data_IF_581146798365
#
_entry.id   IF_581146798365
#
_cell.length_a   1.000
_cell.length_b   1.000
_cell.length_c   1.000
_cell.angle_alpha   90.00
_cell.angle_beta   90.00
_cell.angle_gamma   90.00
#
_symmetry.space_group_name_H-M   'P 1'
#
loop_
_entity.id
_entity.type
_entity.pdbx_description
1 polymer ?
#
# COMPACT_ATOMS: atom_id res chain seq x y z
N UNK A 1 66.30 -26.31 42.10
CA UNK A 1 66.21 -27.02 41.63
C UNK A 1 64.94 -28.28 41.44
N UNK A 2 63.70 -28.06 41.09
CA UNK A 2 62.86 -28.74 41.52
C UNK A 2 62.14 -29.01 40.08
N UNK A 3 61.67 -30.20 39.53
CA UNK A 3 61.15 -30.86 38.68
C UNK A 3 59.17 -30.68 38.42
N UNK A 4 59.20 -30.08 37.65
CA UNK A 4 57.72 -30.91 37.63
C UNK A 4 57.60 -30.58 35.75
N UNK A 5 57.07 -31.76 35.34
CA UNK A 5 57.18 -32.34 33.59
C UNK A 5 55.69 -32.43 33.24
N UNK A 6 55.67 -31.74 32.83
CA UNK A 6 54.27 -31.48 31.68
C UNK A 6 54.03 -32.71 31.03
N UNK A 7 52.81 -33.18 31.43
CA UNK A 7 52.50 -34.36 30.36
C UNK A 7 51.83 -34.07 29.12
N UNK A 8 52.35 -34.93 27.93
CA UNK A 8 51.78 -34.60 26.61
C UNK A 8 50.67 -34.79 26.58
N UNK A 9 49.49 -34.18 26.13
CA UNK A 9 48.30 -34.12 25.79
C UNK A 9 48.03 -35.18 24.38
N UNK A 10 48.15 -36.24 24.17
CA UNK A 10 47.48 -37.10 23.40
C UNK A 10 46.37 -37.18 22.66
N UNK A 11 45.72 -36.27 21.86
CA UNK A 11 44.52 -36.45 22.06
C UNK A 11 43.85 -35.23 20.97
N UNK A 12 43.91 -36.12 19.42
CA UNK A 12 42.38 -35.05 18.66
C UNK A 12 41.52 -35.16 19.27
N UNK A 13 41.10 -33.92 19.16
CA UNK A 13 39.76 -33.56 19.90
C UNK A 13 38.93 -34.28 18.43
N UNK A 14 38.35 -34.80 18.75
CA UNK A 14 37.18 -35.26 17.46
C UNK A 14 36.19 -34.26 17.61
N UNK A 15 36.57 -33.66 16.31
CA UNK A 15 35.22 -32.58 15.78
C UNK A 15 33.88 -33.26 15.71
N UNK A 16 33.27 -33.25 16.47
CA UNK A 16 31.88 -34.01 16.43
C UNK A 16 31.44 -32.73 15.78
N UNK A 17 30.67 -33.08 14.45
CA UNK A 17 29.62 -32.37 13.60
C UNK A 17 28.46 -31.57 14.50
N UNK A 18 29.05 -30.78 14.75
CA UNK A 18 27.55 -30.26 15.50
C UNK A 18 26.07 -29.96 14.48
N UNK A 19 25.80 -30.68 14.60
CA UNK A 19 24.37 -30.83 13.70
C UNK A 19 23.31 -29.36 13.39
N UNK A 20 23.59 -28.82 12.86
CA UNK A 20 23.21 -27.01 12.67
C UNK A 20 22.19 -27.30 11.57
N UNK A 21 21.48 -28.68 12.21
CA UNK A 21 19.30 -28.51 11.88
C UNK A 21 19.04 -27.47 12.22
N UNK A 22 19.25 -26.58 11.58
CA UNK A 22 18.53 -25.08 11.15
C UNK A 22 17.01 -26.07 11.09
N UNK A 23 16.13 -25.18 11.39
CA UNK A 23 14.40 -25.53 11.48
C UNK A 23 14.43 -24.54 10.48
N UNK A 24 13.17 -25.27 9.44
CA UNK A 24 13.23 -25.01 7.89
C UNK A 24 12.07 -23.59 8.49
N UNK A 25 12.68 -22.37 7.54
CA UNK A 25 12.13 -20.99 7.75
C UNK A 25 10.46 -21.55 7.16
N UNK A 26 9.28 -20.91 7.41
CA UNK A 26 8.01 -20.64 6.75
C UNK A 26 8.06 -19.49 6.83
N UNK A 27 7.84 -18.98 5.64
CA UNK A 27 7.59 -17.26 5.07
C UNK A 27 6.35 -17.23 4.71
N UNK A 28 5.62 -16.25 5.10
CA UNK A 28 4.40 -16.14 4.48
C UNK A 28 3.83 -14.83 4.59
N UNK A 29 3.21 -14.16 3.17
CA UNK A 29 3.16 -12.65 2.71
C UNK A 29 1.61 -12.93 2.80
N UNK A 30 1.00 -11.63 3.19
CA UNK A 30 -0.14 -11.07 3.72
C UNK A 30 0.10 -10.02 2.64
N UNK A 31 -1.28 -9.46 1.40
CA UNK A 31 -1.12 -8.58 0.77
C UNK A 31 -2.49 -8.31 1.05
N UNK A 32 -3.22 -7.14 0.90
CA UNK A 32 -4.39 -6.80 1.13
C UNK A 32 -5.28 -6.08 0.07
N UNK A 33 -6.41 -5.95 -0.30
CA UNK A 33 -7.43 -6.21 -1.23
C UNK A 33 -7.72 -4.13 -1.54
N UNK A 34 -6.76 -4.09 -2.69
CA UNK A 34 -7.34 -2.45 -2.58
C UNK A 34 -6.68 -1.81 -1.35
N UNK A 35 -5.75 -1.79 -0.51
CA UNK A 35 -5.87 -1.47 0.65
C UNK A 35 -6.66 0.25 1.00
N UNK A 36 -6.17 1.15 0.44
CA UNK A 36 -6.71 2.35 0.39
C UNK A 36 -8.15 2.46 0.16
N UNK A 37 -8.54 2.07 -1.11
CA UNK A 37 -9.95 1.55 -1.34
C UNK A 37 -10.85 1.13 0.10
N UNK A 38 -10.38 0.54 0.54
CA UNK A 38 -10.60 -0.40 1.39
C UNK A 38 -10.88 0.39 3.13
N UNK A 39 -9.93 1.03 3.62
CA UNK A 39 -10.12 2.58 4.11
C UNK A 39 -10.79 3.13 4.15
N UNK A 40 -11.37 3.87 3.07
CA UNK A 40 -12.04 4.94 2.50
C UNK A 40 -13.42 4.31 2.66
N UNK A 41 -13.80 3.02 2.04
CA UNK A 41 -14.81 2.56 2.18
C UNK A 41 -15.79 2.07 3.71
N UNK A 42 -14.49 2.15 4.33
CA UNK A 42 -14.46 1.80 6.21
C UNK A 42 -15.26 3.82 6.29
N UNK A 43 -14.62 4.31 6.33
CA UNK A 43 -15.15 5.89 6.70
C UNK A 43 -16.17 6.23 6.05
N UNK A 44 -16.04 5.96 4.84
CA UNK A 44 -17.04 6.17 4.51
C UNK A 44 -18.21 4.93 3.74
N UNK A 45 -19.36 4.82 3.74
CA UNK A 45 -20.13 3.21 3.72
C UNK A 45 -20.64 3.61 2.18
N UNK A 46 -20.69 4.54 2.14
CA UNK A 46 -21.31 5.13 0.44
C UNK A 46 -20.74 4.71 -0.59
N UNK A 47 -19.40 4.29 -0.81
CA UNK A 47 -18.49 4.08 -1.38
C UNK A 47 -18.18 2.36 -1.56
N UNK A 48 -18.78 1.86 -0.86
CA UNK A 48 -19.19 0.27 -1.11
C UNK A 48 -19.65 -0.12 -2.23
N UNK A 49 -19.55 -1.45 -3.09
CA UNK A 49 -20.07 -1.50 -3.99
C UNK A 49 -20.18 -0.64 -5.59
N UNK A 50 -19.17 0.51 -5.10
CA UNK A 50 -19.23 1.37 -6.61
C UNK A 50 -18.14 1.17 -7.02
N UNK A 51 -17.62 1.53 -8.48
CA UNK A 51 -16.21 2.12 -8.76
C UNK A 51 -15.26 2.63 -8.09
N UNK A 52 -14.46 2.57 -7.01
CA UNK A 52 -13.96 3.77 -6.85
C UNK A 52 -12.16 3.54 -6.80
N UNK A 53 -11.64 5.31 -7.14
CA UNK A 53 -9.90 4.99 -7.13
C UNK A 53 -9.74 5.86 -5.73
N UNK A 54 -8.24 5.87 -5.35
CA UNK A 54 -7.57 6.45 -4.51
C UNK A 54 -6.45 7.46 -5.26
N UNK A 55 -6.78 8.59 -5.32
CA UNK A 55 -5.94 9.42 -5.76
C UNK A 55 -4.89 9.84 -4.29
N UNK A 56 -3.45 10.45 -5.20
CA UNK A 56 -2.26 10.88 -4.28
C UNK A 56 -2.97 12.89 -4.11
N UNK A 57 -2.42 13.40 -3.16
CA UNK A 57 -2.14 14.72 -3.46
C UNK A 57 -1.40 15.08 -4.82
N UNK A 58 -2.25 16.23 -5.00
CA UNK A 58 -1.33 17.18 -6.09
C UNK A 58 -0.73 18.20 -5.61
N UNK A 59 0.66 18.01 -6.21
CA UNK A 59 1.36 19.33 -5.56
C UNK A 59 1.57 20.36 -6.14
N UNK A 60 0.97 20.79 -6.98
CA UNK A 60 0.70 21.83 -7.69
C UNK A 60 -0.96 22.28 -7.72
N UNK A 61 -1.60 21.62 -7.05
CA UNK A 61 -2.99 21.97 -6.69
C UNK A 61 -3.67 22.52 -5.13
N UNK A 62 -4.17 22.61 -4.96
CA UNK A 62 -5.06 23.18 -3.18
C UNK A 62 -4.31 22.35 -2.30
N UNK A 63 -3.53 22.53 -1.69
CA UNK A 63 -2.83 21.47 -0.85
C UNK A 63 -3.78 22.05 1.03
N UNK A 64 -4.94 22.54 0.74
CA UNK A 64 -5.93 22.36 2.29
C UNK A 64 -6.27 21.19 2.85
N UNK A 65 -5.68 21.06 4.18
CA UNK A 65 -5.95 19.94 4.91
C UNK A 65 -7.23 19.69 4.98
N UNK A 66 -7.83 19.09 4.06
CA UNK A 66 -9.04 18.11 3.97
C UNK A 66 -9.30 17.03 5.19
N UNK A 67 -9.95 17.65 6.02
CA UNK A 67 -10.44 15.99 7.34
C UNK A 67 -10.74 14.78 6.62
N UNK A 68 -10.42 13.76 7.24
CA UNK A 68 -10.98 12.89 6.93
C UNK A 68 -12.46 12.67 6.34
N UNK A 69 -13.43 13.25 7.46
CA UNK A 69 -14.78 13.82 7.30
C UNK A 69 -15.46 14.81 6.09
N UNK A 70 -14.44 15.37 5.58
CA UNK A 70 -14.83 16.55 4.23
C UNK A 70 -15.25 15.76 2.95
N UNK A 71 -16.43 16.16 2.67
CA UNK A 71 -17.15 15.71 1.74
C UNK A 71 -16.08 16.25 0.05
N UNK A 72 -15.66 17.31 0.71
CA UNK A 72 -14.70 17.75 -0.26
C UNK A 72 -13.61 17.02 -0.94
N UNK A 73 -13.19 16.14 -0.09
CA UNK A 73 -12.31 14.79 -0.62
C UNK A 73 -12.47 13.89 -2.05
N UNK A 74 -13.97 14.16 -2.05
CA UNK A 74 -14.00 13.48 -3.77
C UNK A 74 -14.09 14.50 -4.73
N UNK A 75 -12.84 13.82 -5.64
CA UNK A 75 -12.06 15.08 -6.89
C UNK A 75 -12.99 14.58 -7.57
N UNK A 76 -13.31 13.68 -8.07
CA UNK A 76 -14.43 13.03 -9.09
C UNK A 76 -15.55 12.08 -8.83
N UNK A 77 -16.75 12.19 -9.39
CA UNK A 77 -18.15 11.65 -9.65
C UNK A 77 -18.73 11.68 -10.48
N UNK A 78 -19.71 10.92 -10.72
CA UNK A 78 -21.05 10.72 -11.92
C UNK A 78 -21.53 11.63 -11.56
N UNK A 79 -21.69 12.30 -10.72
CA UNK A 79 -22.85 13.96 -10.24
C UNK A 79 -21.93 15.22 -9.99
N UNK A 80 -20.25 14.68 -9.98
CA UNK A 80 -19.54 15.85 -9.74
C UNK A 80 -18.21 15.76 -10.40
N UNK A 81 -18.59 16.64 -11.96
CA UNK A 81 -17.26 17.01 -12.93
C UNK A 81 -16.66 17.62 -11.82
N UNK A 82 -15.24 17.33 -11.71
CA UNK A 82 -13.78 17.68 -11.01
C UNK A 82 -13.84 19.06 -11.06
N UNK A 83 -14.53 19.60 -9.96
CA UNK A 83 -14.06 20.91 -9.18
C UNK A 83 -12.74 21.73 -9.53
N UNK A 84 -11.44 20.67 -10.07
CA UNK A 84 -10.47 21.33 -10.25
C UNK A 84 -10.50 20.67 -11.61
N UNK A 85 -10.35 21.11 -12.84
CA UNK A 85 -9.78 20.10 -13.86
C UNK A 85 -8.74 19.95 -14.10
N UNK A 86 -7.41 20.24 -13.55
CA UNK A 86 -5.87 20.10 -13.50
C UNK A 86 -5.75 19.25 -12.53
N UNK A 87 -6.52 18.54 -11.65
CA UNK A 87 -6.42 17.37 -11.01
C UNK A 87 -5.84 16.42 -11.76
N UNK A 88 -4.45 15.91 -12.15
CA UNK A 88 -3.70 14.85 -12.53
C UNK A 88 -3.22 14.14 -11.94
N UNK A 89 -4.23 14.22 -10.81
CA UNK A 89 -3.92 12.82 -9.65
C UNK A 89 -3.30 11.40 -9.62
N UNK A 90 -2.53 11.38 -9.52
CA UNK A 90 -2.08 9.94 -10.07
C UNK A 90 -2.75 8.69 -8.67
N UNK A 91 -3.24 7.69 -9.61
CA UNK A 91 -4.41 6.71 -8.91
C UNK A 91 -3.11 6.29 -8.23
N UNK A 92 -3.49 6.34 -6.83
CA UNK A 92 -2.68 5.10 -5.98
C UNK A 92 -3.07 3.75 -5.43
N UNK A 93 -4.71 3.03 -5.21
CA UNK A 93 -5.49 2.36 -5.49
C UNK A 93 -6.66 2.43 -6.02
N UNK A 94 -7.17 1.82 -6.18
CA UNK A 94 -8.09 1.17 -7.28
C UNK A 94 -9.07 -0.02 -7.17
N UNK A 95 -10.42 0.44 -7.06
CA UNK A 95 -11.53 -0.79 -6.50
C UNK A 95 -11.35 -1.85 -7.66
N UNK A 96 -11.52 -3.25 -7.62
CA UNK A 96 -12.27 -4.33 -8.14
C UNK A 96 -13.19 -3.62 -9.42
N UNK A 97 -14.21 -3.18 -8.94
CA UNK A 97 -15.17 -3.26 -9.57
C UNK A 97 -14.52 -1.60 -10.93
N UNK A 98 -13.50 -0.92 -10.45
CA UNK A 98 -13.00 0.16 -11.32
C UNK A 98 -12.01 -0.97 -12.30
N UNK A 99 -11.09 -1.93 -11.73
CA UNK A 99 -10.58 -2.33 -12.56
C UNK A 99 -11.30 -3.41 -13.71
N UNK A 100 -12.53 -3.58 -13.56
CA UNK A 100 -13.15 -4.45 -14.25
C UNK A 100 -13.44 -3.40 -15.91
N UNK A 101 -13.92 -2.11 -15.16
CA UNK A 101 -14.08 -1.01 -16.34
C UNK A 101 -12.56 -0.87 -16.84
N UNK A 102 -11.75 -1.25 -16.51
CA UNK A 102 -10.18 -0.91 -17.50
C UNK A 102 -9.41 0.01 -16.78
N UNK A 103 -9.52 0.46 -15.59
CA UNK A 103 -8.81 1.74 -14.79
C UNK A 103 -7.70 0.97 -13.79
N UNK A 104 -6.43 1.28 -14.70
CA UNK A 104 -5.23 1.27 -13.87
C UNK A 104 -4.95 1.97 -12.69
N UNK A 105 -3.80 1.29 -11.62
CA UNK A 105 -3.39 2.31 -10.42
C UNK A 105 -2.26 3.76 -11.83
N UNK A 106 -1.74 2.93 -12.83
CA UNK A 106 -0.68 4.05 -13.07
C UNK A 106 -1.77 5.36 -14.37
N UNK A 107 -3.31 5.26 -14.03
CA UNK A 107 -3.79 6.16 -14.54
C UNK A 107 -3.86 7.36 -14.44
N UNK A 108 -4.05 8.32 -15.27
CA UNK A 108 -4.37 9.36 -14.38
C UNK A 108 -5.74 9.66 -14.13
N UNK A 109 -6.30 10.66 -13.00
CA UNK A 109 -8.14 10.65 -12.41
C UNK A 109 -8.91 10.43 -14.02
N UNK A 110 -7.83 12.06 -15.09
CA UNK A 110 -9.03 12.04 -16.17
C UNK A 110 -9.31 11.28 -17.23
N UNK A 111 -8.10 10.57 -17.67
CA UNK A 111 -7.78 9.36 -18.35
C UNK A 111 -8.91 7.90 -17.70
N UNK A 112 -8.59 7.72 -16.15
CA UNK A 112 -9.81 7.12 -15.93
C UNK A 112 -10.85 7.40 -15.96
N UNK A 113 -11.54 8.28 -15.38
CA UNK A 113 -12.82 8.68 -15.87
C UNK A 113 -13.37 8.42 -16.97
N UNK A 114 -12.80 8.88 -18.14
CA UNK A 114 -13.11 8.10 -19.31
C UNK A 114 -13.14 7.01 -19.97
N UNK A 115 -12.53 5.80 -18.89
CA UNK A 115 -12.85 4.98 -18.89
C UNK A 115 -13.92 4.27 -17.87
N UNK A 116 -14.15 4.64 -17.12
CA UNK A 116 -15.30 4.93 -16.22
C UNK A 116 -16.22 5.62 -15.89
N UNK A 117 -17.01 6.46 -16.24
CA UNK A 117 -18.11 7.20 -16.01
C UNK A 117 -18.45 7.91 -15.00
N UNK A 118 -18.79 6.42 -14.48
CA UNK A 118 -19.20 6.02 -12.91
C UNK A 118 -18.21 6.32 -11.90
N UNK A 119 -17.38 6.09 -12.09
CA UNK A 119 -15.75 6.51 -11.24
C UNK A 119 -15.70 8.00 -10.04
N UNK A 120 -15.57 7.21 -9.04
CA UNK A 120 -15.22 8.00 -7.69
C UNK A 120 -14.34 8.08 -7.08
N UNK A 121 -13.46 9.09 -7.57
CA UNK A 121 -11.68 9.69 -7.45
C UNK A 121 -12.08 10.77 -5.60
N UNK A 122 -11.62 9.28 -4.79
CA UNK A 122 -11.09 10.11 -3.71
C UNK A 122 -9.69 10.38 -3.06
N UNK A 123 -9.46 11.92 -3.19
CA UNK A 123 -8.49 12.01 -2.41
C UNK A 123 -8.10 11.88 -1.28
N UNK A 124 -6.22 11.49 -0.98
CA UNK A 124 -6.11 11.50 0.48
C UNK A 124 -5.72 12.52 1.36
N UNK A 125 -5.90 13.13 2.47
CA UNK A 125 -5.50 14.03 3.09
C UNK A 125 -3.97 13.86 2.89
N UNK A 126 -3.32 15.23 3.11
CA UNK A 126 -1.97 15.79 3.37
C UNK A 126 -2.28 15.89 4.90
N UNK A 127 -0.71 15.88 5.22
CA UNK A 127 -0.68 16.63 6.76
C UNK A 127 0.71 17.30 6.32
N UNK A 128 0.12 18.99 6.53
CA UNK A 128 1.23 19.89 6.39
C UNK A 128 2.30 19.74 7.68
#
# INVERSE_FOLDING_TARGET
>A
STSTSSPQRTGKRKLTPENNTKRPRIIIHFDLDAFYVACERELNPDLRNIPVAVSQYNPHGDLSDLDKSDPNRIVAGPLCRSKNPNSNGSLIAVSYEARANGVKRNDRGQEAVKKCADLVIVQVPVRQ
#
